data_IF_551762248267
#
_entry.id   IF_551762248267
#
_cell.length_a   1.000
_cell.length_b   1.000
_cell.length_c   1.000
_cell.angle_alpha   90.00
_cell.angle_beta   90.00
_cell.angle_gamma   90.00
#
_symmetry.space_group_name_H-M   'P 1'
#
loop_
_entity.id
_entity.type
_entity.pdbx_description
1 polymer ?
#
# COMPACT_ATOMS: atom_id res chain seq x y z
N UNK A 1 -28.90 -22.11 39.64
CA UNK A 1 -27.74 -22.37 38.76
C UNK A 1 -28.52 -21.94 37.51
N UNK A 2 -27.87 -20.18 37.20
CA UNK A 2 -28.08 -19.73 36.15
C UNK A 2 -27.88 -20.14 35.00
N UNK A 3 -28.85 -20.91 34.01
CA UNK A 3 -27.67 -21.30 32.79
C UNK A 3 -27.54 -19.71 31.58
N UNK A 4 -25.90 -19.32 31.70
CA UNK A 4 -25.81 -18.57 31.09
C UNK A 4 -26.55 -18.35 29.55
N UNK A 5 -26.87 -17.02 29.24
CA UNK A 5 -28.03 -17.04 28.31
C UNK A 5 -26.92 -16.76 26.84
N UNK A 6 -27.28 -17.81 26.14
CA UNK A 6 -26.42 -18.08 24.82
C UNK A 6 -26.61 -16.92 24.01
N UNK A 7 -25.92 -15.83 23.87
CA UNK A 7 -25.69 -14.50 23.09
C UNK A 7 -25.67 -15.16 21.84
N UNK A 8 -26.52 -15.26 21.09
CA UNK A 8 -26.64 -15.60 19.78
C UNK A 8 -25.78 -14.78 19.08
N UNK A 9 -24.92 -14.95 18.59
CA UNK A 9 -23.81 -13.75 17.53
C UNK A 9 -24.57 -13.48 16.65
N UNK A 10 -24.96 -12.28 16.14
CA UNK A 10 -25.85 -11.87 15.15
C UNK A 10 -25.33 -12.53 13.13
N UNK A 11 -25.76 -13.66 12.69
CA UNK A 11 -25.20 -14.35 11.62
C UNK A 11 -25.53 -13.55 10.77
N UNK A 12 -24.84 -12.71 9.70
CA UNK A 12 -25.73 -12.75 8.47
C UNK A 12 -25.87 -13.88 7.96
N UNK A 13 -27.00 -13.80 7.29
CA UNK A 13 -27.67 -15.03 6.42
C UNK A 13 -27.16 -14.20 5.34
N UNK A 14 -26.11 -13.80 4.73
CA UNK A 14 -25.77 -13.16 3.48
C UNK A 14 -24.82 -14.22 3.19
N UNK A 15 -24.24 -14.78 1.84
CA UNK A 15 -23.16 -15.40 1.28
C UNK A 15 -21.99 -15.19 2.05
N UNK A 16 -21.08 -15.60 2.14
CA UNK A 16 -19.42 -15.66 2.51
C UNK A 16 -18.59 -14.75 1.74
N UNK A 17 -19.17 -14.91 0.68
CA UNK A 17 -18.82 -14.33 -0.77
C UNK A 17 -18.56 -12.71 -0.48
N UNK A 18 -19.62 -12.68 0.29
CA UNK A 18 -19.99 -11.02 0.34
C UNK A 18 -18.55 -10.71 1.55
N UNK A 19 -18.34 -11.26 2.50
CA UNK A 19 -17.47 -10.85 3.67
C UNK A 19 -16.59 -10.49 3.51
N UNK A 20 -16.11 -9.20 3.31
CA UNK A 20 -14.22 -8.41 2.93
C UNK A 20 -13.47 -7.99 4.81
N UNK A 21 -12.42 -7.87 4.40
CA UNK A 21 -11.70 -7.71 5.82
C UNK A 21 -12.41 -5.82 5.87
N UNK A 22 -12.13 -5.83 7.26
CA UNK A 22 -12.11 -3.88 7.61
C UNK A 22 -10.95 -3.95 7.98
N UNK A 23 -10.28 -2.62 7.13
CA UNK A 23 -9.76 -1.49 7.86
C UNK A 23 -8.17 -2.40 7.55
N UNK A 24 -7.90 -3.51 7.24
CA UNK A 24 -6.58 -4.77 7.40
C UNK A 24 -6.68 -5.57 6.52
N UNK A 25 -5.06 -5.46 6.38
CA UNK A 25 -4.70 -6.82 6.29
C UNK A 25 -4.45 -7.63 6.75
N UNK A 26 -4.84 -8.79 6.87
CA UNK A 26 -4.45 -10.08 7.43
C UNK A 26 -3.12 -10.12 8.26
N UNK A 27 -2.62 -9.37 8.67
CA UNK A 27 -1.45 -10.47 9.26
C UNK A 27 -2.24 -11.55 10.30
N UNK A 28 -1.46 -12.37 10.53
CA UNK A 28 -1.06 -13.84 10.83
C UNK A 28 -1.97 -14.07 12.22
N UNK A 29 -1.58 -13.04 13.49
CA UNK A 29 -1.82 -12.70 14.47
C UNK A 29 -3.13 -11.36 14.81
N UNK A 30 -3.65 -10.84 13.83
CA UNK A 30 -4.82 -10.27 13.68
C UNK A 30 -5.84 -10.86 13.68
N UNK A 31 -6.79 -10.81 14.32
CA UNK A 31 -8.36 -11.10 14.62
C UNK A 31 -9.11 -10.78 13.31
N UNK A 32 -9.28 -11.78 12.26
CA UNK A 32 -10.00 -11.27 11.59
C UNK A 32 -11.22 -10.81 11.33
N UNK A 33 -11.51 -9.07 11.14
CA UNK A 33 -12.33 -8.62 11.61
C UNK A 33 -12.99 -8.26 9.84
N UNK A 34 -14.16 -8.70 9.41
CA UNK A 34 -14.71 -8.92 8.06
C UNK A 34 -16.16 -7.95 8.78
N UNK A 35 -17.04 -7.23 7.07
CA UNK A 35 -18.02 -7.04 7.01
C UNK A 35 -18.58 -7.07 5.76
N UNK A 36 -19.83 -7.61 6.11
CA UNK A 36 -20.69 -8.25 4.92
C UNK A 36 -20.60 -6.84 3.80
N UNK A 37 -20.80 -6.95 2.96
CA UNK A 37 -21.03 -5.82 1.22
C UNK A 37 -22.54 -5.58 1.15
N UNK A 38 -23.20 -6.52 1.85
CA UNK A 38 -24.86 -6.75 1.65
C UNK A 38 -25.25 -6.28 2.47
N UNK A 39 -25.71 -6.40 3.59
CA UNK A 39 -26.03 -5.56 5.15
C UNK A 39 -25.68 -4.83 5.76
N UNK A 40 -23.80 -5.20 5.57
CA UNK A 40 -22.95 -4.48 6.65
C UNK A 40 -22.75 -4.91 8.10
N UNK A 41 -23.28 -5.87 8.62
CA UNK A 41 -22.83 -7.03 9.39
C UNK A 41 -21.40 -7.16 9.69
N UNK A 42 -21.00 -6.75 10.79
CA UNK A 42 -19.91 -7.03 10.99
C UNK A 42 -19.61 -8.03 11.95
N UNK A 43 -18.83 -8.83 11.27
CA UNK A 43 -18.18 -10.22 12.09
C UNK A 43 -16.92 -10.00 12.39
N UNK A 44 -17.01 -10.44 13.65
CA UNK A 44 -16.05 -10.38 14.86
C UNK A 44 -15.34 -11.76 15.61
N UNK A 45 -14.89 -12.51 16.06
CA UNK A 45 -14.32 -13.58 16.69
C UNK A 45 -15.14 -13.11 18.19
N UNK A 46 -14.86 -11.86 18.58
CA UNK A 46 -14.93 -11.21 19.89
C UNK A 46 -16.19 -10.82 19.96
N UNK A 47 -16.92 -10.78 21.23
CA UNK A 47 -18.24 -9.84 21.61
C UNK A 47 -17.54 -8.34 21.64
N UNK A 48 -18.58 -7.24 20.75
CA UNK A 48 -17.94 -6.54 20.67
C UNK A 48 -19.72 -5.36 21.11
N UNK A 49 -19.17 -4.64 21.92
CA UNK A 49 -20.13 -3.29 22.64
C UNK A 49 -20.83 -2.30 20.85
N UNK A 50 -21.79 -2.36 21.09
CA UNK A 50 -22.06 -1.64 20.38
C UNK A 50 -21.74 -0.07 19.85
N UNK A 51 -21.07 0.16 20.49
CA UNK A 51 -20.26 1.72 19.97
C UNK A 51 -19.31 0.88 19.23
N UNK A 52 -18.26 0.13 19.86
CA UNK A 52 -16.99 -0.68 19.52
C UNK A 52 -17.64 -0.90 17.61
N UNK A 53 -19.01 -1.72 17.82
CA UNK A 53 -19.36 -2.67 16.27
C UNK A 53 -19.71 -1.32 15.52
N UNK A 54 -20.46 -0.34 15.87
CA UNK A 54 -20.39 0.75 15.13
C UNK A 54 -19.28 1.65 14.74
N UNK A 55 -18.40 2.18 15.56
CA UNK A 55 -17.14 2.38 14.84
C UNK A 55 -16.33 1.55 13.78
N UNK A 56 -15.73 0.69 14.10
CA UNK A 56 -15.39 -0.60 13.03
C UNK A 56 -16.29 -0.53 12.20
N UNK A 57 -17.53 -0.49 11.87
CA UNK A 57 -18.51 -0.55 10.44
C UNK A 57 -18.15 0.74 9.63
N UNK A 58 -17.77 1.68 10.14
CA UNK A 58 -16.86 3.17 9.74
C UNK A 58 -15.53 3.03 8.58
N UNK A 59 -14.88 1.81 8.99
CA UNK A 59 -14.02 1.88 7.96
C UNK A 59 -13.90 1.02 6.97
N UNK A 60 -12.79 1.57 5.77
CA UNK A 60 -12.60 0.97 4.92
C UNK A 60 -13.07 -0.79 4.73
N UNK A 61 -13.29 -1.25 3.63
CA UNK A 61 -12.94 -2.36 3.18
C UNK A 61 -12.45 -2.90 2.16
N UNK A 62 -11.50 -3.71 2.52
CA UNK A 62 -9.99 -4.44 1.81
C UNK A 62 -10.43 -5.37 0.39
N UNK A 63 -10.42 -4.95 -0.62
CA UNK A 63 -10.66 -6.04 -2.07
C UNK A 63 -9.04 -7.17 -1.74
N UNK A 64 -8.78 -7.85 -1.69
CA UNK A 64 -7.32 -8.72 -2.89
C UNK A 64 -7.67 -8.94 -4.16
N UNK A 65 -6.54 -8.24 -4.42
CA UNK A 65 -5.93 -8.31 -5.93
C UNK A 65 -5.44 -9.84 -6.50
N UNK A 66 -4.65 -9.99 -7.66
CA UNK A 66 -4.46 -11.42 -7.75
C UNK A 66 -3.23 -11.24 -7.80
N UNK A 67 -2.07 -10.00 -7.66
CA UNK A 67 -0.78 -9.67 -7.65
C UNK A 67 -0.59 -9.72 -6.46
N UNK A 68 -1.52 -9.93 -4.77
CA UNK A 68 -1.41 -9.96 -3.52
C UNK A 68 -1.00 -7.91 -3.43
N UNK A 69 -1.89 -7.23 -4.03
CA UNK A 69 -2.38 -6.19 -3.36
C UNK A 69 -3.21 -5.77 -3.25
N UNK A 70 -3.93 -4.50 -2.88
CA UNK A 70 -5.47 -4.29 -2.62
C UNK A 70 -5.99 -3.21 -2.78
N UNK A 71 -7.43 -3.28 -3.21
CA UNK A 71 -8.18 -1.85 -3.45
C UNK A 71 -8.93 -1.71 -2.53
N UNK A 72 -9.10 -0.38 -1.94
CA UNK A 72 -9.95 0.24 -1.04
C UNK A 72 -11.77 0.69 -1.10
N UNK A 73 -12.81 0.13 -0.38
CA UNK A 73 -13.69 0.28 -0.79
C UNK A 73 -14.16 1.41 0.74
N UNK A 74 -14.98 2.80 -0.03
CA UNK A 74 -15.58 3.54 1.27
C UNK A 74 -16.39 2.26 2.45
N UNK A 75 -16.78 2.52 3.45
CA UNK A 75 -17.33 2.10 4.25
C UNK A 75 -18.93 1.71 4.17
N UNK A 76 -19.20 2.52 2.78
CA UNK A 76 -20.83 2.84 2.51
C UNK A 76 -21.09 2.20 1.66
N UNK A 77 -20.77 1.84 0.63
CA UNK A 77 -20.55 0.89 -0.61
C UNK A 77 -21.36 -0.21 0.30
N UNK A 78 -22.20 -0.66 -0.86
CA UNK A 78 -23.21 -2.07 -0.93
C UNK A 78 -22.97 -2.94 -2.15
N UNK A 79 -23.47 -4.05 -2.09
CA UNK A 79 -23.53 -4.92 -3.45
C UNK A 79 -25.07 -5.68 -3.12
N UNK A 80 -25.72 -6.20 -4.29
CA UNK A 80 -27.06 -6.96 -4.43
C UNK A 80 -26.63 -8.31 -4.54
N UNK A 81 -25.46 -8.42 -5.07
CA UNK A 81 -24.89 -9.98 -5.60
C UNK A 81 -23.92 -9.97 -5.96
N UNK A 82 -23.03 -11.03 -6.73
CA UNK A 82 -22.11 -11.34 -7.33
C UNK A 82 -21.20 -10.47 -8.35
N UNK A 83 -22.06 -10.35 -9.30
CA UNK A 83 -22.08 -9.54 -10.54
C UNK A 83 -21.13 -8.12 -10.53
N UNK A 84 -22.34 -7.43 -9.06
CA UNK A 84 -22.29 -6.07 -9.00
C UNK A 84 -20.62 -6.03 -8.64
N UNK A 85 -20.70 -7.08 -7.30
CA UNK A 85 -19.23 -7.18 -6.28
C UNK A 85 -17.97 -7.38 -7.25
N UNK A 86 -18.19 -7.86 -8.66
CA UNK A 86 -17.23 -8.08 -9.06
C UNK A 86 -16.55 -6.82 -10.25
N UNK A 87 -17.93 -5.93 -10.68
CA UNK A 87 -18.26 -5.23 -11.20
C UNK A 87 -17.52 -3.68 -10.22
N UNK A 88 -17.88 -3.88 -8.98
CA UNK A 88 -16.92 -2.88 -8.14
C UNK A 88 -15.86 -2.94 -7.94
N UNK A 89 -15.34 -4.58 -7.89
CA UNK A 89 -14.06 -4.43 -7.77
C UNK A 89 -13.11 -4.91 -8.79
N UNK A 90 -13.38 -4.15 -10.26
CA UNK A 90 -12.83 -4.06 -11.25
C UNK A 90 -12.67 -2.74 -11.19
N UNK A 91 -13.75 -2.08 -11.30
CA UNK A 91 -13.87 -0.40 -11.02
C UNK A 91 -12.69 0.43 -9.77
N UNK A 92 -13.28 -0.27 -8.71
CA UNK A 92 -12.12 0.36 -7.54
C UNK A 92 -10.77 -0.10 -8.07
N UNK A 93 -10.08 -1.26 -8.58
CA UNK A 93 -9.10 -1.48 -8.69
C UNK A 93 -8.01 -0.27 -9.57
N UNK A 94 -8.84 -0.02 -10.93
CA UNK A 94 -8.71 0.68 -12.25
C UNK A 94 -8.34 2.03 -11.80
N UNK A 95 -9.23 2.47 -10.84
CA UNK A 95 -9.08 3.50 -9.99
C UNK A 95 -8.02 3.81 -9.30
N UNK A 96 -7.75 2.52 -8.58
CA UNK A 96 -6.55 2.96 -7.54
C UNK A 96 -5.31 2.26 -7.56
N UNK A 97 -4.93 1.29 -8.77
CA UNK A 97 -3.90 0.47 -8.83
C UNK A 97 -2.59 1.62 -9.39
N UNK A 98 -2.86 2.53 -9.80
CA UNK A 98 -1.70 3.76 -9.82
C UNK A 98 -1.63 4.42 -8.79
N UNK A 99 -2.25 4.83 -7.33
CA UNK A 99 -1.98 5.13 -6.33
C UNK A 99 -1.25 4.47 -5.57
N UNK A 100 -0.31 5.24 -4.54
CA UNK A 100 0.51 4.59 -3.81
C UNK A 100 -1.07 4.06 -2.52
N UNK A 101 -0.37 3.26 -1.58
CA UNK A 101 -1.60 1.91 -0.92
C UNK A 101 -1.93 3.21 -0.03
N UNK A 102 -1.35 4.07 0.89
CA UNK A 102 -1.59 4.81 1.94
C UNK A 102 -2.84 6.12 1.37
N UNK A 103 -2.30 6.35 0.25
CA UNK A 103 -3.51 7.45 -0.62
C UNK A 103 -4.90 6.59 -0.88
N UNK A 104 -4.78 5.36 -1.17
CA UNK A 104 -5.78 4.71 -1.54
C UNK A 104 -7.13 4.25 0.19
N UNK A 105 -6.21 4.12 1.02
CA UNK A 105 -6.83 4.03 2.41
C UNK A 105 -7.30 5.51 2.74
N UNK A 106 -6.69 6.44 2.62
CA UNK A 106 -7.20 8.12 2.71
C UNK A 106 -7.94 8.35 1.64
N UNK A 107 -8.42 8.06 0.67
CA UNK A 107 -9.29 8.21 0.18
C UNK A 107 -10.80 7.13 0.06
N UNK A 108 -10.57 6.38 0.80
CA UNK A 108 -11.64 5.14 1.18
C UNK A 108 -12.50 5.84 2.31
N UNK A 109 -11.70 6.79 3.02
CA UNK A 109 -12.04 7.36 4.45
C UNK A 109 -11.77 6.38 5.98
N UNK A 110 -11.72 7.44 6.53
CA UNK A 110 -11.56 7.63 8.52
C UNK A 110 -12.95 6.75 9.32
N UNK A 111 -13.20 6.16 9.98
CA UNK A 111 -14.05 7.13 11.25
C UNK A 111 -13.10 8.42 11.78
N UNK A 112 -14.22 9.16 11.55
CA UNK A 112 -13.85 11.10 12.24
C UNK A 112 -13.70 10.71 13.74
N UNK A 113 -14.30 10.00 14.50
CA UNK A 113 -14.70 9.80 15.92
C UNK A 113 -13.29 8.93 16.03
N UNK A 114 -12.91 9.49 17.12
CA UNK A 114 -11.91 8.27 18.21
C UNK A 114 -12.34 7.14 18.42
N UNK A 115 -11.49 6.36 18.65
CA UNK A 115 -11.75 4.60 18.91
C UNK A 115 -12.42 4.90 20.45
N UNK A 116 -13.16 4.40 20.35
CA UNK A 116 -14.44 3.84 21.81
C UNK A 116 -13.38 3.45 22.77
N UNK A 117 -13.48 3.72 23.89
CA UNK A 117 -13.15 3.54 25.71
C UNK A 117 -13.16 1.62 25.47
N UNK A 118 -14.50 1.30 25.04
CA UNK A 118 -14.88 0.10 24.70
C UNK A 118 -14.02 -0.86 23.77
N UNK A 119 -13.09 -0.55 23.03
CA UNK A 119 -12.79 -0.99 22.14
C UNK A 119 -11.65 -2.19 22.67
N UNK A 120 -11.95 -3.20 22.21
CA UNK A 120 -11.75 -4.48 22.86
C UNK A 120 -9.92 -4.39 23.09
N UNK A 121 -8.39 -4.96 23.52
CA UNK A 121 -7.33 -4.57 23.43
C UNK A 121 -6.67 -5.50 22.19
N UNK A 122 -7.27 -6.44 21.81
CA UNK A 122 -6.84 -7.28 20.49
C UNK A 122 -7.38 -6.46 19.51
N UNK A 123 -7.55 -5.64 18.95
CA UNK A 123 -8.00 -4.52 18.33
C UNK A 123 -7.34 -3.35 18.55
N UNK A 124 -6.68 -2.96 19.22
CA UNK A 124 -5.25 -2.09 19.27
C UNK A 124 -5.15 -1.24 18.15
N UNK A 125 -4.73 -2.57 17.63
CA UNK A 125 -3.87 -2.26 16.16
C UNK A 125 -5.34 -0.99 15.23
N UNK A 126 -6.58 -1.37 15.40
CA UNK A 126 -7.11 -0.41 14.55
C UNK A 126 -7.32 1.14 15.43
N UNK A 127 -6.74 1.09 16.73
CA UNK A 127 -6.40 2.63 17.16
C UNK A 127 -5.12 3.20 16.55
N UNK A 128 -4.12 2.49 16.63
CA UNK A 128 -2.83 2.73 15.81
C UNK A 128 -2.97 3.29 14.48
N UNK A 129 -3.84 2.44 13.70
CA UNK A 129 -4.12 2.85 12.70
C UNK A 129 -4.67 4.43 12.00
N UNK A 130 -6.12 4.69 13.31
CA UNK A 130 -6.42 5.67 13.33
C UNK A 130 -5.73 6.86 13.61
N UNK A 131 -4.92 6.67 14.69
CA UNK A 131 -4.29 7.82 14.78
C UNK A 131 -2.77 7.96 14.20
N UNK A 132 -2.45 6.94 12.70
CA UNK A 132 -1.73 7.03 12.27
C UNK A 132 -2.77 7.68 10.71
N UNK A 133 -3.62 7.61 10.38
CA UNK A 133 -4.81 8.13 9.13
C UNK A 133 -4.17 9.91 9.63
N UNK A 134 -4.07 10.33 11.12
CA UNK A 134 -3.39 11.76 10.96
C UNK A 134 -2.09 12.25 10.42
N UNK A 135 -0.86 10.90 10.21
CA UNK A 135 -0.17 11.62 9.08
C UNK A 135 -0.09 12.76 7.92
N UNK A 136 0.31 13.60 8.12
CA UNK A 136 0.74 14.93 7.14
C UNK A 136 2.21 15.14 6.78
N UNK A 137 2.20 15.87 5.31
CA UNK A 137 3.69 16.38 4.80
C UNK A 137 4.37 16.85 6.35
N UNK A 138 3.86 17.80 7.36
CA UNK A 138 4.35 18.41 8.13
C UNK A 138 4.21 17.52 9.47
N UNK A 139 4.26 16.41 9.49
CA UNK A 139 4.71 15.29 10.36
C UNK A 139 6.02 15.31 10.55
N UNK A 140 6.62 15.22 11.57
CA UNK A 140 7.69 15.09 12.17
C UNK A 140 8.84 13.77 10.95
N UNK A 141 9.54 14.30 10.65
CA UNK A 141 10.55 13.00 9.91
C UNK A 141 10.73 12.11 10.78
N UNK A 142 11.65 11.95 11.57
CA UNK A 142 11.83 10.79 12.27
C UNK A 142 11.01 9.94 12.54
N UNK A 143 9.65 10.19 13.11
CA UNK A 143 8.27 9.84 13.52
C UNK A 143 7.90 9.11 12.43
N UNK A 144 7.72 9.77 10.36
CA UNK A 144 7.22 9.25 9.44
C UNK A 144 8.60 8.10 9.33
N UNK A 145 9.69 8.48 9.14
CA UNK A 145 10.95 7.17 8.95
C UNK A 145 10.36 6.18 10.09
N UNK A 146 10.37 6.18 11.07
CA UNK A 146 10.33 5.31 12.01
C UNK A 146 8.48 4.24 11.14
N UNK A 147 7.94 4.66 11.06
CA UNK A 147 6.57 4.56 10.89
C UNK A 147 6.33 4.02 9.14
N UNK A 148 7.60 4.18 8.90
CA UNK A 148 7.15 4.02 7.23
C UNK A 148 7.74 2.51 6.47
N UNK A 149 9.02 1.94 8.05
CA UNK A 149 9.26 0.72 7.76
C UNK A 149 8.12 -0.48 7.67
N UNK A 150 8.77 -1.82 6.62
CA UNK A 150 8.26 -2.78 6.29
C UNK A 150 7.48 -3.71 7.46
N UNK A 151 7.71 -3.73 8.65
CA UNK A 151 7.82 -3.86 9.32
C UNK A 151 6.62 -3.31 10.24
N UNK A 152 6.18 -2.04 10.11
CA UNK A 152 4.71 -1.54 10.29
C UNK A 152 3.94 -1.81 9.21
N UNK A 153 3.27 -3.39 8.80
CA UNK A 153 2.88 -3.50 7.35
C UNK A 153 1.34 -2.35 7.76
N UNK A 154 0.83 -2.43 8.47
CA UNK A 154 -0.60 -1.17 8.76
C UNK A 154 -0.81 0.05 8.86
N UNK A 155 1.00 0.34 9.46
CA UNK A 155 0.86 1.88 9.50
C UNK A 155 1.63 2.76 7.83
N UNK A 156 3.07 1.57 7.68
CA UNK A 156 3.96 2.35 6.74
C UNK A 156 2.99 2.44 5.00
N UNK A 157 1.41 2.35 4.94
CA UNK A 157 1.49 3.01 3.83
C UNK A 157 1.08 4.45 4.12
N UNK A 158 0.69 5.32 5.22
CA UNK A 158 0.09 5.79 6.01
C UNK A 158 1.33 6.87 5.59
N UNK A 159 2.29 6.45 6.13
CA UNK A 159 3.50 7.12 6.85
C UNK A 159 4.49 7.72 5.00
N UNK A 160 4.47 6.70 4.44
CA UNK A 160 5.06 6.28 3.17
C UNK A 160 3.90 7.75 2.41
N UNK A 161 2.86 7.53 2.20
CA UNK A 161 1.82 8.32 1.66
C UNK A 161 2.46 9.89 1.69
N UNK A 162 2.36 10.05 3.47
CA UNK A 162 2.90 11.37 3.97
C UNK A 162 4.35 11.86 3.07
N UNK A 163 5.62 10.58 3.52
CA UNK A 163 6.75 11.50 2.91
C UNK A 163 6.76 11.74 1.39
N UNK A 164 5.92 10.86 0.62
CA UNK A 164 5.59 11.19 -0.69
C UNK A 164 5.04 12.87 -0.90
N UNK A 165 4.34 13.26 -0.46
CA UNK A 165 3.84 14.20 -0.82
C UNK A 165 4.56 15.65 -0.23
N UNK A 166 6.02 15.32 0.74
CA UNK A 166 6.77 16.34 1.07
C UNK A 166 7.07 17.21 0.09
N UNK A 167 7.56 18.49 0.23
CA UNK A 167 7.89 19.10 -0.73
C UNK A 167 9.37 19.13 -0.78
N UNK A 168 9.99 18.96 0.73
CA UNK A 168 11.58 18.59 0.94
C UNK A 168 12.11 16.97 0.25
N UNK A 169 10.93 16.28 -0.19
CA UNK A 169 10.99 15.09 -0.41
C UNK A 169 12.43 14.52 -0.99
N UNK A 170 12.61 15.04 -2.30
CA UNK A 170 13.71 15.17 -3.12
C UNK A 170 14.89 15.08 -2.01
N UNK A 171 15.10 16.51 -1.46
CA UNK A 171 16.46 16.47 -0.75
C UNK A 171 16.42 15.64 0.48
N UNK A 172 15.46 14.96 1.18
CA UNK A 172 15.22 13.84 1.91
C UNK A 172 15.86 12.91 1.86
N UNK A 173 15.32 12.23 -0.19
CA UNK A 173 15.75 10.99 -0.31
C UNK A 173 17.39 10.87 -0.79
N UNK A 174 17.73 12.22 -0.89
CA UNK A 174 19.88 12.37 -0.90
C UNK A 174 20.20 12.23 0.20
N UNK A 175 19.82 12.29 1.48
CA UNK A 175 20.09 12.26 2.89
C UNK A 175 20.17 11.03 3.47
N UNK A 176 18.89 10.58 3.04
CA UNK A 176 18.61 9.02 3.27
C UNK A 176 19.58 7.92 2.97
N UNK A 177 19.84 8.34 1.47
CA UNK A 177 20.28 7.44 0.80
C UNK A 177 21.90 7.13 1.55
N UNK A 178 22.99 8.66 1.94
CA UNK A 178 24.00 8.36 2.35
C UNK A 178 23.77 8.06 4.01
N UNK A 179 23.08 8.14 4.51
CA UNK A 179 23.05 7.56 5.77
C UNK A 179 23.19 6.31 6.12
N UNK A 180 23.89 6.53 7.48
CA UNK A 180 24.86 5.08 7.93
C UNK A 180 23.73 3.73 7.93
N UNK A 181 22.53 4.71 8.77
CA UNK A 181 21.86 3.77 9.48
C UNK A 181 20.68 3.17 8.47
N UNK A 182 21.15 1.74 8.81
CA UNK A 182 20.35 0.71 7.76
C UNK A 182 18.57 1.09 7.72
N UNK A 183 18.11 1.28 8.54
CA UNK A 183 16.04 1.23 9.01
C UNK A 183 16.22 2.35 7.69
N UNK A 184 16.60 3.38 7.12
CA UNK A 184 16.65 4.42 6.23
C UNK A 184 16.66 4.05 4.76
N UNK A 185 17.65 2.83 4.64
CA UNK A 185 17.89 2.72 3.14
C UNK A 185 16.40 1.84 3.07
N UNK A 186 15.99 0.14 4.55
CA UNK A 186 14.52 0.01 3.84
C UNK A 186 13.40 1.16 3.34
N UNK A 187 13.53 2.08 3.86
CA UNK A 187 12.36 3.00 2.99
C UNK A 187 12.56 3.65 2.13
N UNK A 188 13.89 3.85 1.64
CA UNK A 188 14.07 4.43 0.04
C UNK A 188 13.39 2.90 -0.64
N UNK A 189 13.58 1.54 -0.42
CA UNK A 189 12.84 0.69 -1.26
C UNK A 189 11.85 0.70 -1.22
N UNK A 190 11.07 1.25 -0.04
CA UNK A 190 9.36 1.27 0.19
C UNK A 190 8.50 2.40 -0.20
N UNK A 191 9.54 3.60 -0.56
CA UNK A 191 9.10 4.70 -1.13
C UNK A 191 9.31 4.29 -2.88
N UNK A 192 10.02 3.52 -3.30
CA UNK A 192 10.29 3.32 -4.53
C UNK A 192 8.89 1.89 -5.09
N UNK A 193 8.58 1.48 -3.90
CA UNK A 193 7.79 0.58 -4.79
C UNK A 193 6.00 1.16 -4.12
N UNK A 194 6.09 2.06 -3.41
CA UNK A 194 4.43 3.44 -3.17
C UNK A 194 4.34 3.54 -4.56
N UNK A 195 5.89 4.59 -5.16
CA UNK A 195 5.54 5.62 -6.15
C UNK A 195 6.83 5.50 -7.49
N UNK A 196 6.42 4.79 -8.18
CA UNK A 196 7.35 4.29 -9.13
C UNK A 196 8.01 5.54 -9.99
N UNK A 197 7.47 6.77 -9.86
CA UNK A 197 7.71 7.75 -10.48
C UNK A 197 9.40 8.61 -9.82
N UNK A 198 9.32 7.95 -8.52
CA UNK A 198 10.64 7.94 -7.50
C UNK A 198 11.99 6.85 -7.92
N UNK A 199 11.82 5.69 -8.88
CA UNK A 199 12.44 5.08 -9.16
C UNK A 199 14.08 5.64 -10.17
N UNK A 200 13.93 6.60 -10.55
CA UNK A 200 15.20 7.17 -11.72
C UNK A 200 16.04 7.72 -10.44
N UNK A 201 15.46 8.30 -9.50
CA UNK A 201 16.00 9.09 -8.61
C UNK A 201 16.77 8.10 -7.69
N UNK A 202 16.11 7.12 -6.92
CA UNK A 202 16.67 6.45 -6.08
C UNK A 202 17.56 4.94 -6.69
N UNK A 203 16.98 4.70 -8.05
CA UNK A 203 18.26 3.85 -8.20
C UNK A 203 19.33 3.74 -8.23
N UNK A 204 20.36 5.19 -8.30
CA UNK A 204 21.43 4.80 -8.47
C UNK A 204 21.95 4.11 -6.55
N UNK A 205 20.97 4.59 -5.65
CA UNK A 205 21.65 4.60 -4.55
C UNK A 205 21.25 3.16 -3.84
N UNK A 206 20.04 2.42 -4.52
CA UNK A 206 19.24 0.89 -4.63
C UNK A 206 20.52 0.31 -4.68
N UNK A 207 20.97 0.77 -6.26
CA UNK A 207 21.77 -0.39 -6.88
C UNK A 207 23.09 -0.25 -5.77
N UNK A 208 23.79 0.59 -5.35
CA UNK A 208 24.87 0.78 -4.45
C UNK A 208 24.82 -0.05 -3.29
N UNK A 209 23.25 0.14 -2.52
CA UNK A 209 22.74 -0.64 -1.26
C UNK A 209 22.78 -2.28 -1.73
N UNK A 210 22.07 -2.73 -2.76
CA UNK A 210 21.89 -4.09 -3.33
C UNK A 210 23.54 -4.81 -3.75
N UNK A 211 24.56 -3.96 -4.32
CA UNK A 211 25.86 -4.49 -4.54
C UNK A 211 26.83 -4.86 -3.54
N UNK A 212 26.11 -3.52 -2.35
CA UNK A 212 27.09 -3.29 -0.90
C UNK A 212 26.37 -4.94 -0.17
N UNK A 213 24.85 -4.89 -0.15
CA UNK A 213 24.57 -6.44 0.86
C UNK A 213 24.62 -7.43 0.11
N UNK A 214 24.92 -8.03 -1.28
CA UNK A 214 26.02 -9.12 -1.90
C UNK A 214 26.99 -9.26 -1.65
N UNK A 215 27.98 -8.57 -1.44
CA UNK A 215 29.44 -8.21 -0.94
C UNK A 215 29.07 -8.39 0.49
N UNK A 216 28.47 -8.24 1.69
CA UNK A 216 28.58 -8.25 3.17
C UNK A 216 28.49 -9.79 3.32
N UNK A 217 28.90 -10.14 4.07
CA UNK A 217 29.31 -11.57 4.80
C UNK A 217 27.55 -12.09 5.79
N UNK A 218 27.35 -13.58 5.41
CA UNK A 218 26.13 -14.11 5.71
C UNK A 218 26.54 -13.76 7.23
N UNK A 219 25.08 -13.11 7.67
CA UNK A 219 24.94 -12.90 9.37
C UNK A 219 23.44 -12.60 9.18
N UNK A 220 23.39 -12.60 10.46
CA UNK A 220 21.85 -12.38 11.27
C UNK A 220 21.10 -10.96 10.52
N UNK A 221 21.29 -9.94 10.69
CA UNK A 221 20.96 -8.90 9.75
C UNK A 221 21.50 -9.05 8.05
N UNK A 222 21.80 -9.34 7.73
CA UNK A 222 22.09 -9.53 6.21
C UNK A 222 20.51 -10.48 6.29
N UNK A 223 20.57 -11.98 6.58
CA UNK A 223 19.65 -12.63 6.25
C UNK A 223 17.81 -12.05 6.58
N UNK A 224 17.73 -11.03 7.60
CA UNK A 224 16.77 -10.16 7.88
C UNK A 224 16.31 -9.17 7.33
N UNK A 225 17.35 -8.62 6.19
CA UNK A 225 16.78 -7.81 5.09
C UNK A 225 16.78 -8.36 3.44
N UNK A 226 17.09 -9.89 3.20
CA UNK A 226 17.03 -10.62 2.13
C UNK A 226 15.58 -10.63 1.66
N UNK A 227 14.53 -10.57 2.12
CA UNK A 227 12.92 -10.63 1.74
C UNK A 227 12.97 -8.69 0.91
N UNK A 228 13.44 -7.88 1.57
CA UNK A 228 13.55 -6.10 0.91
C UNK A 228 14.47 -6.50 -0.39
N UNK A 229 15.60 -6.72 -0.23
CA UNK A 229 16.50 -7.10 -1.03
C UNK A 229 15.79 -7.82 -2.11
N UNK A 230 14.99 -8.77 -2.15
CA UNK A 230 14.83 -9.34 -2.78
C UNK A 230 13.54 -8.32 -3.66
N UNK A 231 12.58 -8.07 -2.90
CA UNK A 231 11.47 -7.11 -3.48
C UNK A 231 12.06 -5.94 -4.09
N UNK A 232 12.94 -5.53 -3.90
CA UNK A 232 13.84 -4.13 -4.69
C UNK A 232 14.13 -4.62 -5.80
N UNK A 233 15.14 -6.07 -5.63
CA UNK A 233 15.80 -6.34 -6.83
C UNK A 233 14.54 -6.63 -8.38
N UNK A 234 13.43 -7.37 -7.69
CA UNK A 234 12.18 -7.48 -8.79
C UNK A 234 11.53 -6.03 -9.11
N UNK A 235 11.41 -5.30 -8.43
CA UNK A 235 11.07 -3.67 -8.63
C UNK A 235 12.03 -2.98 -9.43
N UNK A 236 13.46 -3.05 -9.23
CA UNK A 236 14.13 -2.27 -10.23
C UNK A 236 13.98 -2.95 -11.33
N UNK A 237 14.34 -4.62 -11.93
CA UNK A 237 14.28 -5.64 -12.73
C UNK A 237 12.81 -5.14 -13.40
N UNK A 238 11.63 -5.15 -12.70
CA UNK A 238 10.83 -5.13 -13.70
C UNK A 238 10.56 -3.23 -14.15
N UNK A 239 11.21 -2.40 -13.25
CA UNK A 239 11.39 -1.24 -13.89
C UNK A 239 12.81 -0.55 -15.21
N UNK A 240 13.35 -2.00 -15.21
CA UNK A 240 14.34 -1.74 -16.64
C UNK A 240 13.73 -2.63 -18.09
N UNK A 241 12.91 -3.41 -17.21
CA UNK A 241 12.14 -4.08 -18.39
C UNK A 241 10.57 -2.96 -18.87
N UNK A 242 9.99 -1.83 -18.21
CA UNK A 242 9.09 -1.22 -18.44
C UNK A 242 9.64 0.21 -19.17
N UNK A 243 11.00 0.47 -18.89
CA UNK A 243 11.43 1.73 -19.28
C UNK A 243 12.86 1.63 -20.21
N UNK A 244 13.16 -0.04 -20.74
CA UNK A 244 14.24 -0.18 -21.96
C UNK A 244 13.61 -0.08 -23.23
N UNK A 245 12.08 -0.59 -23.13
CA UNK A 245 11.35 -0.36 -24.12
C UNK A 245 10.50 0.99 -25.02
N UNK A 246 10.78 2.05 -23.53
CA UNK A 246 10.57 3.39 -23.99
C UNK A 246 11.64 3.94 -24.64
N UNK A 247 12.58 3.53 -24.71
CA UNK A 247 13.58 4.60 -25.73
C UNK A 247 13.29 4.64 -27.09
N UNK A 248 13.04 6.16 -27.30
CA UNK A 248 12.24 6.64 -28.88
C UNK A 248 13.13 5.53 -29.64
N UNK A 249 12.58 4.59 -30.19
CA UNK A 249 13.74 4.83 -31.22
C UNK A 249 14.35 5.50 -32.42
N UNK A 250 15.30 6.00 -32.66
CA UNK A 250 16.12 7.11 -33.29
C UNK A 250 15.24 6.89 -34.71
N UNK A 251 14.43 8.22 -35.15
CA UNK A 251 13.55 8.44 -36.03
C UNK A 251 14.37 7.75 -37.38
N UNK A 252 13.92 6.97 -38.24
CA UNK A 252 14.43 6.07 -39.12
C UNK A 252 15.71 7.06 -40.08
N UNK A 253 16.59 7.02 -40.23
CA UNK A 253 17.52 7.92 -40.36
C UNK A 253 16.99 8.28 -42.01
N UNK A 254 16.59 9.37 -42.27
CA UNK A 254 16.12 9.86 -43.41
C UNK A 254 17.19 9.48 -44.43
N UNK A 255 17.31 8.05 -44.98
CA UNK A 255 18.06 7.85 -46.85
C UNK A 255 18.28 9.09 -47.22
N UNK A 256 19.11 10.03 -47.18
CA UNK A 256 18.90 11.21 -48.00
C UNK A 256 18.78 10.66 -49.44
N UNK A 257 18.03 10.62 -50.10
CA UNK A 257 18.06 10.81 -51.66
C UNK A 257 18.89 11.85 -52.01
N UNK A 258 19.84 11.31 -52.72
CA UNK A 258 20.68 11.80 -53.55
C UNK A 258 19.50 12.36 -55.03
N UNK A 259 18.86 13.30 -54.80
CA UNK A 259 18.17 13.80 -55.96
C UNK A 259 20.17 14.07 -56.82
N UNK A 260 20.61 13.77 -57.81
CA UNK A 260 21.30 14.28 -58.96
C UNK A 260 20.62 15.29 -59.75
N UNK A 261 22.00 16.32 -59.31
CA UNK A 261 21.16 17.70 -60.43
C UNK A 261 21.10 17.35 -61.87
N UNK A 262 20.10 17.76 -62.26
CA UNK A 262 19.62 17.42 -63.54
C UNK A 262 20.75 19.26 -64.26
N UNK A 263 21.49 18.51 -65.30
CA UNK A 263 22.05 19.75 -66.24
C UNK A 263 21.83 20.24 -66.82
N UNK A 264 21.04 21.19 -66.77
CA UNK A 264 20.18 22.19 -68.17
C UNK A 264 21.69 22.44 -69.23
N UNK A 265 21.91 21.95 -70.08
CA UNK A 265 22.28 22.43 -71.25
C UNK A 265 21.31 22.84 -72.54
N UNK A 266 21.40 24.17 -73.04
CA UNK A 266 20.98 24.65 -74.03
C UNK A 266 21.37 24.23 -75.34
#
# INVERSE_FOLDING_TARGET
MNTPACTSRPTCDCDSRFLLPVGLLATDDAPALSACLRCGTLHSPETLTPSASAWLARWPRLLATPDGDFACLPAAVRCTNLRELETIRAAAWNAQRHLPRGRRLNRAGWPATPPPASLPSSLSHYRLLWEAAAFTPATDLDTLLFWALPAHTLVSPLALNALIQRRDLRSLLHGLAYSPVLHRRTVLCALAHEDSSLVPLLRPHLQAWLNNHDRAPDSPQKRALSPEAELCRARLHLWQLTHTFAQPTPPPEAHATHEAPLSAAA
#
